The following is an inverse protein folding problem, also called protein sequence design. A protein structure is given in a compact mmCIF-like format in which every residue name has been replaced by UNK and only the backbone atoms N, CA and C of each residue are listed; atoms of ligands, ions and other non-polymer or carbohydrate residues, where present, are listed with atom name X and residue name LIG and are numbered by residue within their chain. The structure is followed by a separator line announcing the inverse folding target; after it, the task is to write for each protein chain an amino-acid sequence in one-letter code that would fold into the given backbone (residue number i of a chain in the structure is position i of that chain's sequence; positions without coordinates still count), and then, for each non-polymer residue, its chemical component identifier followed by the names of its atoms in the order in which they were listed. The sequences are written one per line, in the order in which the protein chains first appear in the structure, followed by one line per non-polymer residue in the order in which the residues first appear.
data_IF_691935237811
#
_entry.id   IF_691935237811
#
_cell.length_a   1.000
_cell.length_b   1.000
_cell.length_c   1.000
_cell.angle_alpha   90.00
_cell.angle_beta   90.00
_cell.angle_gamma   90.00
#
_symmetry.space_group_name_H-M   'P 1'
#
loop_
_entity.id
_entity.type
_entity.pdbx_description
1 polymer ?
#
# COMPACT_ATOMS: atom_id res chain seq x y z
N UNK A 1 13.12 19.32 13.77
CA UNK A 1 11.87 18.23 14.23
C UNK A 1 11.54 17.73 13.00
N UNK A 2 10.77 18.74 12.00
CA UNK A 2 10.11 18.74 10.51
C UNK A 2 10.97 17.65 9.29
N UNK A 3 12.19 18.23 9.70
CA UNK A 3 13.01 17.38 8.48
C UNK A 3 12.88 15.71 8.65
N UNK A 4 13.66 15.19 9.98
CA UNK A 4 13.54 13.88 9.57
C UNK A 4 11.55 13.25 9.22
N UNK A 5 10.77 13.60 9.41
CA UNK A 5 9.67 13.39 8.60
C UNK A 5 9.51 13.24 7.64
N UNK A 6 10.12 14.38 6.44
CA UNK A 6 10.14 14.83 5.52
C UNK A 6 11.35 13.58 4.64
N UNK A 7 12.57 13.56 5.19
CA UNK A 7 13.25 12.22 4.66
C UNK A 7 12.55 10.95 4.89
N UNK A 8 12.08 10.65 6.02
CA UNK A 8 11.23 9.08 6.09
C UNK A 8 9.84 8.86 4.80
N UNK A 9 9.32 10.31 4.62
CA UNK A 9 8.60 10.10 3.11
C UNK A 9 9.07 9.71 2.13
N UNK A 10 10.75 10.36 2.39
CA UNK A 10 11.04 10.49 0.34
C UNK A 10 11.44 8.92 0.65
N UNK A 11 11.78 7.92 1.14
CA UNK A 11 12.54 6.96 1.85
C UNK A 11 11.84 6.09 1.04
N UNK A 12 10.51 6.36 1.31
CA UNK A 12 9.01 5.20 1.16
C UNK A 12 8.51 5.70 -0.20
N UNK A 13 8.62 6.85 -0.93
CA UNK A 13 8.57 7.65 -2.22
C UNK A 13 9.58 6.37 -3.08
N UNK A 14 10.73 6.30 -2.84
CA UNK A 14 11.94 6.15 -3.41
C UNK A 14 11.80 4.13 -3.81
N UNK A 15 11.62 3.74 -2.35
CA UNK A 15 11.36 2.32 -2.06
C UNK A 15 10.61 2.08 -3.36
N UNK A 16 10.62 0.76 -3.90
CA UNK A 16 9.98 -0.02 -4.82
C UNK A 16 9.23 -1.24 -3.77
N UNK A 17 8.43 -0.69 -3.35
CA UNK A 17 7.14 -0.89 -2.61
C UNK A 17 6.28 -2.08 -3.13
N UNK A 18 6.59 -3.51 -2.96
CA UNK A 18 5.18 -4.30 -3.44
C UNK A 18 4.28 -4.68 -2.31
N UNK A 19 2.94 -4.06 -3.12
CA UNK A 19 2.07 -4.33 -2.05
C UNK A 19 1.42 -5.54 -2.40
N UNK A 20 1.63 -6.14 -0.72
CA UNK A 20 0.95 -7.73 -0.80
C UNK A 20 -0.52 -7.96 -0.16
N UNK A 21 -1.11 -8.35 -0.29
CA UNK A 21 -2.71 -8.55 0.50
C UNK A 21 -2.44 -8.29 1.29
N UNK A 22 -1.56 -8.75 2.69
CA UNK A 22 -1.61 -8.95 4.00
C UNK A 22 -0.98 -7.37 4.21
N UNK A 23 0.04 -6.81 3.64
CA UNK A 23 0.38 -5.36 3.82
C UNK A 23 -1.04 -4.60 3.58
N UNK A 24 -1.56 -4.28 2.73
CA UNK A 24 -2.77 -3.71 2.83
C UNK A 24 -3.48 -4.01 3.51
N UNK A 25 -3.95 -5.35 4.21
CA UNK A 25 -5.21 -5.48 4.87
C UNK A 25 -4.66 -4.68 6.31
N UNK A 26 -3.06 -4.89 6.40
CA UNK A 26 -2.70 -4.22 7.93
C UNK A 26 -2.75 -2.57 7.68
N UNK A 27 -2.68 -2.14 6.77
CA UNK A 27 -2.70 -0.61 5.96
C UNK A 27 -3.84 0.20 6.44
N UNK A 28 -5.07 -1.09 5.64
CA UNK A 28 -6.35 -0.48 5.98
C UNK A 28 -6.73 -0.62 7.49
N UNK A 29 -6.17 -1.46 8.14
CA UNK A 29 -6.65 -1.51 9.55
C UNK A 29 -5.90 -0.38 10.63
N UNK A 30 -4.37 0.10 10.50
CA UNK A 30 -4.35 1.26 11.03
C UNK A 30 -4.93 2.39 10.01
N UNK A 31 -4.79 2.94 8.97
CA UNK A 31 -5.70 4.17 8.22
C UNK A 31 -6.87 3.98 8.78
N UNK A 32 -7.91 2.83 9.23
CA UNK A 32 -9.03 3.34 9.55
C UNK A 32 -9.35 3.80 10.79
N UNK A 33 -8.33 3.60 11.67
CA UNK A 33 -8.40 4.16 12.71
C UNK A 33 -8.19 5.38 13.20
N UNK A 34 -7.52 6.20 11.55
CA UNK A 34 -7.81 8.06 11.30
C UNK A 34 -8.93 8.02 10.36
N UNK A 35 -9.28 7.39 9.63
CA UNK A 35 -10.52 7.83 8.75
C UNK A 35 -11.17 6.51 8.95
N UNK A 36 -12.63 6.45 9.18
CA UNK A 36 -13.22 5.35 9.25
C UNK A 36 -13.91 4.73 7.56
N UNK A 37 -13.84 5.53 7.06
CA UNK A 37 -14.00 5.44 5.42
C UNK A 37 -13.10 4.25 4.25
N UNK A 38 -11.87 4.60 5.27
CA UNK A 38 -10.43 3.68 4.49
C UNK A 38 -10.88 2.22 5.36
N UNK A 39 -11.58 2.50 6.51
CA UNK A 39 -11.27 0.59 7.43
C UNK A 39 -12.84 -0.10 6.57
N UNK A 40 -13.78 0.45 6.05
CA UNK A 40 -14.40 0.03 4.96
C UNK A 40 -14.21 -0.30 3.67
N UNK A 41 -12.79 -0.58 3.42
CA UNK A 41 -12.58 -0.82 1.94
C UNK A 41 -12.49 -2.40 2.50
N UNK A 42 -12.82 -2.94 1.28
CA UNK A 42 -11.95 -4.06 0.92
C UNK A 42 -10.81 -4.60 0.29
N UNK A 43 -9.90 -5.26 0.45
CA UNK A 43 -8.48 -5.36 0.09
C UNK A 43 -8.68 -5.90 -1.84
N UNK A 44 -9.60 -6.57 -1.68
CA UNK A 44 -9.80 -7.31 -3.21
C UNK A 44 -10.26 -6.41 -3.61
N UNK A 45 -11.21 -4.73 -3.66
CA UNK A 45 -11.89 -3.96 -4.16
C UNK A 45 -10.15 -2.68 -4.36
N UNK A 46 -9.15 -3.01 -4.05
CA UNK A 46 -7.91 -2.27 -4.08
C UNK A 46 -6.88 -2.82 -5.12
N UNK A 47 -6.91 -3.77 -5.17
CA UNK A 47 -6.18 -5.03 -6.23
C UNK A 47 -6.89 -5.19 -7.40
N UNK A 48 -6.85 -4.32 -8.61
CA UNK A 48 -6.84 -4.36 -9.89
C UNK A 48 -6.35 -6.16 -10.14
N UNK A 49 -7.17 -6.68 -10.03
CA UNK A 49 -6.38 -8.48 -11.10
C UNK A 49 -5.94 -8.51 -12.37
N UNK A 50 -5.95 -7.34 -12.95
CA UNK A 50 -5.38 -7.11 -14.21
C UNK A 50 -3.74 -6.66 -13.57
N UNK A 51 -4.09 -5.71 -13.02
CA UNK A 51 -2.24 -5.45 -12.16
C UNK A 51 -1.68 -6.16 -11.94
N UNK A 52 -1.94 -6.98 -10.43
CA UNK A 52 -1.48 -8.45 -10.23
C UNK A 52 -1.01 -8.99 -11.37
N UNK A 53 -1.69 -9.45 -12.57
CA UNK A 53 -1.07 -10.46 -13.31
C UNK A 53 -0.06 -9.69 -14.15
N UNK A 54 -0.37 -8.41 -14.44
CA UNK A 54 0.51 -7.52 -14.87
C UNK A 54 1.94 -8.23 -14.59
N UNK A 55 2.41 -7.77 -13.66
CA UNK A 55 3.56 -7.90 -12.21
C UNK A 55 3.74 -9.26 -12.26
N UNK A 56 3.15 -10.22 -12.04
CA UNK A 56 3.62 -11.96 -12.09
C UNK A 56 4.33 -12.03 -13.67
N UNK A 57 3.28 -11.28 -14.68
CA UNK A 57 3.69 -11.22 -16.33
C UNK A 57 4.90 -10.85 -16.51
N UNK A 58 5.16 -10.03 -16.20
CA UNK A 58 6.50 -8.70 -15.86
C UNK A 58 7.71 -9.57 -15.02
N UNK A 59 7.76 -10.70 -14.61
CA UNK A 59 8.70 -10.56 -13.40
C UNK A 59 8.97 -10.39 -12.73
N UNK A 60 7.98 -9.00 -11.84
CA UNK A 60 8.11 -8.53 -10.62
C UNK A 60 7.64 -9.18 -9.53
N UNK A 61 6.99 -10.24 -8.98
CA UNK A 61 7.01 -11.05 -8.48
C UNK A 61 7.59 -12.32 -8.29
#
# INVERSE_FOLDING_TARGET
MAEAGYETINVLYNRRITPTREGLQNALRVLGRVNPKLGGLKVEDLVDDRIARKLEKEGSL
#
